data_IF_904696143836
#
_entry.id   IF_904696143836
#
_cell.length_a   1.000
_cell.length_b   1.000
_cell.length_c   1.000
_cell.angle_alpha   90.00
_cell.angle_beta   90.00
_cell.angle_gamma   90.00
#
_symmetry.space_group_name_H-M   'P 1'
#
loop_
_entity.id
_entity.type
_entity.pdbx_description
1 polymer ?
#
# COMPACT_ATOMS: atom_id res chain seq x y z
N UNK A 1 -20.64 -16.22 10.11
CA UNK A 1 -19.36 -15.51 9.74
C UNK A 1 -20.53 -14.23 9.29
N UNK A 2 -20.09 -13.05 9.00
CA UNK A 2 -20.83 -12.00 8.54
C UNK A 2 -20.69 -11.47 7.14
N UNK A 3 -21.95 -11.72 6.63
CA UNK A 3 -21.41 -11.72 4.92
C UNK A 3 -20.63 -10.35 4.39
N UNK A 4 -19.62 -10.75 3.83
CA UNK A 4 -18.60 -9.71 3.62
C UNK A 4 -18.71 -9.30 2.32
N UNK A 5 -19.95 -9.31 1.88
CA UNK A 5 -20.26 -8.71 0.22
C UNK A 5 -20.83 -7.32 0.72
N UNK A 6 -20.44 -6.56 -0.26
CA UNK A 6 -21.08 -5.04 -0.23
C UNK A 6 -21.97 -4.80 -1.31
N UNK A 7 -23.06 -4.77 -1.18
CA UNK A 7 -24.29 -3.73 -1.90
C UNK A 7 -24.12 -2.25 -1.81
N UNK A 8 -24.50 -1.61 -3.10
CA UNK A 8 -24.23 0.15 -2.92
C UNK A 8 -24.53 0.51 -4.25
N UNK A 9 -25.45 1.57 -4.73
CA UNK A 9 -25.77 2.15 -5.59
C UNK A 9 -24.63 3.10 -6.34
N UNK A 10 -24.52 2.62 -6.96
CA UNK A 10 -22.92 2.78 -7.75
C UNK A 10 -23.98 4.49 -8.97
N UNK A 11 -23.48 5.59 -8.59
CA UNK A 11 -23.99 6.55 -8.89
C UNK A 11 -23.83 7.33 -10.13
N UNK A 12 -22.50 6.45 -10.65
CA UNK A 12 -22.05 6.46 -12.08
C UNK A 12 -23.10 6.14 -13.21
N UNK A 13 -23.80 4.87 -12.90
CA UNK A 13 -24.58 3.86 -13.89
C UNK A 13 -25.89 3.91 -12.87
N UNK A 14 -26.36 4.45 -12.24
CA UNK A 14 -27.50 4.59 -11.24
C UNK A 14 -28.31 3.08 -10.65
N UNK A 15 -27.42 2.34 -10.84
CA UNK A 15 -27.53 0.44 -10.19
C UNK A 15 -26.83 0.02 -9.16
N UNK A 16 -28.11 -0.64 -8.46
CA UNK A 16 -27.16 -1.48 -7.21
C UNK A 16 -25.91 -2.44 -7.77
N UNK A 17 -24.98 -2.42 -7.07
CA UNK A 17 -23.92 -3.12 -7.25
C UNK A 17 -23.39 -3.48 -6.35
N UNK A 18 -23.13 -5.28 -6.15
CA UNK A 18 -22.50 -5.99 -5.07
C UNK A 18 -21.45 -6.26 -5.11
N UNK A 19 -20.58 -5.64 -4.49
CA UNK A 19 -18.80 -5.75 -4.25
C UNK A 19 -18.77 -6.88 -3.43
N UNK A 20 -18.11 -7.90 -4.13
CA UNK A 20 -17.73 -8.96 -3.27
C UNK A 20 -15.87 -9.61 -3.09
N UNK A 21 -15.77 -8.16 -3.61
CA UNK A 21 -14.04 -8.03 -4.02
C UNK A 21 -13.38 -8.66 -2.52
N UNK A 22 -13.68 -7.85 -1.22
CA UNK A 22 -13.24 -8.33 -0.05
C UNK A 22 -13.72 -9.95 0.47
N UNK A 23 -14.43 -10.55 0.31
CA UNK A 23 -15.03 -11.98 0.47
C UNK A 23 -14.08 -12.66 -0.23
N UNK A 24 -14.16 -12.23 -1.32
CA UNK A 24 -13.27 -13.31 -2.26
C UNK A 24 -11.79 -13.40 -1.88
N UNK A 25 -11.08 -12.65 -1.54
CA UNK A 25 -9.76 -12.30 -0.82
C UNK A 25 -9.35 -13.26 0.51
N UNK A 26 -10.51 -12.80 1.55
CA UNK A 26 -10.57 -13.21 2.66
C UNK A 26 -10.85 -15.11 2.34
N UNK A 27 -12.15 -15.03 1.68
CA UNK A 27 -12.28 -17.00 0.93
C UNK A 27 -11.10 -17.17 0.43
N UNK A 28 -10.03 -16.76 -0.49
CA UNK A 28 -8.77 -17.15 -1.12
C UNK A 28 -7.73 -17.39 -0.20
N UNK A 29 -7.59 -16.75 0.58
CA UNK A 29 -6.83 -16.64 1.98
C UNK A 29 -7.14 -18.48 2.94
N UNK A 30 -7.99 -18.24 3.01
CA UNK A 30 -8.60 -19.15 3.90
C UNK A 30 -8.29 -20.42 3.29
N UNK A 31 -8.24 -20.55 1.69
CA UNK A 31 -8.32 -22.02 1.24
C UNK A 31 -6.52 -21.86 1.05
N UNK A 32 -5.70 -20.91 1.02
CA UNK A 32 -4.69 -21.18 0.73
C UNK A 32 -4.15 -21.64 2.05
N UNK A 33 -3.99 -20.85 3.08
CA UNK A 33 -4.38 -21.62 4.39
C UNK A 33 -4.36 -22.90 4.74
N UNK A 34 -5.42 -23.72 4.24
CA UNK A 34 -5.82 -24.87 4.54
C UNK A 34 -5.07 -25.85 3.53
N UNK A 35 -4.67 -25.41 2.08
CA UNK A 35 -4.23 -26.06 1.31
C UNK A 35 -2.47 -26.33 1.70
N UNK A 36 -2.02 -25.65 2.89
CA UNK A 36 -1.07 -25.46 3.56
C UNK A 36 -0.82 -26.91 4.64
N UNK A 37 -1.70 -27.37 4.48
CA UNK A 37 -2.16 -28.33 6.11
C UNK A 37 -2.71 -27.41 7.55
N UNK A 38 -2.84 -26.06 7.66
CA UNK A 38 -2.25 -25.64 8.18
C UNK A 38 -3.80 -24.43 8.85
N UNK A 39 -3.90 -25.06 10.52
CA UNK A 39 -4.96 -24.22 10.56
C UNK A 39 -5.37 -22.25 10.25
N UNK A 40 -6.99 -22.37 9.65
CA UNK A 40 -7.43 -21.11 8.91
C UNK A 40 -7.51 -20.50 10.97
N UNK A 41 -7.25 -19.50 11.24
CA UNK A 41 -7.12 -18.19 12.15
C UNK A 41 -7.14 -16.65 11.52
N UNK A 42 -7.84 -16.18 11.88
CA UNK A 42 -8.43 -14.52 11.72
C UNK A 42 -6.59 -14.09 11.83
N UNK A 43 -5.71 -14.04 12.30
CA UNK A 43 -4.66 -14.05 12.72
C UNK A 43 -3.34 -14.11 10.92
N UNK A 44 -3.94 -15.74 10.39
CA UNK A 44 -3.37 -15.99 10.13
C UNK A 44 -3.96 -15.58 7.96
N UNK A 45 -5.25 -15.39 8.36
CA UNK A 45 -5.94 -14.61 6.87
C UNK A 45 -5.59 -13.34 6.90
N UNK A 46 -5.47 -12.24 8.18
CA UNK A 46 -4.96 -11.02 8.25
C UNK A 46 -3.32 -10.91 7.63
N UNK A 47 -2.28 -12.32 7.67
CA UNK A 47 -1.03 -12.02 7.47
C UNK A 47 -1.31 -12.42 5.72
N UNK A 48 -2.06 -13.48 5.35
CA UNK A 48 -2.28 -13.30 4.05
C UNK A 48 -2.58 -12.44 3.26
N UNK A 49 -2.96 -11.19 3.41
CA UNK A 49 -3.92 -10.27 2.52
C UNK A 49 -2.52 -10.00 1.99
N UNK A 50 -3.05 -9.41 0.65
CA UNK A 50 -2.68 -8.42 -0.32
C UNK A 50 -2.27 -6.85 -0.25
N UNK A 51 -1.18 -6.04 -0.19
CA UNK A 51 -0.75 -5.12 -0.04
C UNK A 51 -2.93 -4.22 -1.13
N UNK A 52 -3.34 -4.91 -2.44
CA UNK A 52 -4.49 -4.41 -2.72
C UNK A 52 -5.29 -4.53 -1.79
N UNK A 53 -5.97 -5.56 -1.21
CA UNK A 53 -6.93 -5.93 -0.34
C UNK A 53 -6.67 -4.69 1.05
N UNK A 54 -5.46 -4.42 1.19
CA UNK A 54 -5.47 -3.46 2.28
C UNK A 54 -5.91 -1.88 1.91
N UNK A 55 -5.53 -1.68 0.49
CA UNK A 55 -5.77 -0.39 -0.49
C UNK A 55 -7.70 -0.19 -0.20
N UNK A 56 -7.78 -1.32 -0.51
CA UNK A 56 -9.67 -1.10 -0.94
C UNK A 56 -10.02 -0.53 0.00
N UNK A 57 -9.66 -0.75 1.58
CA UNK A 57 -10.29 -0.12 2.54
C UNK A 57 -10.36 1.67 2.62
N UNK A 58 -9.72 2.46 1.72
CA UNK A 58 -9.43 3.15 1.25
C UNK A 58 -10.23 4.01 -0.35
N UNK A 59 -11.15 2.65 -0.84
CA UNK A 59 -11.96 3.26 -1.53
C UNK A 59 -13.02 3.59 -1.23
N UNK A 60 -14.07 4.45 -1.66
CA UNK A 60 -15.38 5.35 -1.23
C UNK A 60 -16.10 4.68 -1.02
N UNK A 61 -16.49 3.59 -1.34
CA UNK A 61 -17.62 2.15 -0.74
C UNK A 61 -17.25 1.58 0.37
N UNK A 62 -16.15 1.48 0.36
CA UNK A 62 -15.62 0.47 1.76
C UNK A 62 -15.51 1.64 2.84
N UNK A 63 -14.62 2.62 2.56
CA UNK A 63 -13.84 3.68 3.28
C UNK A 63 -15.53 4.21 4.04
N UNK A 64 -16.65 4.61 3.43
CA UNK A 64 -17.63 5.10 3.80
C UNK A 64 -18.47 3.55 4.87
N UNK A 65 -18.34 2.46 5.01
CA UNK A 65 -18.72 1.22 5.31
C UNK A 65 -18.07 0.95 7.22
N UNK A 66 -16.56 1.66 6.89
CA UNK A 66 -15.83 1.22 7.87
C UNK A 66 -16.11 2.81 9.08
N UNK A 67 -16.62 3.80 8.44
CA UNK A 67 -17.48 5.16 8.98
C UNK A 67 -15.97 6.00 9.46
N UNK A 68 -14.70 5.85 8.41
CA UNK A 68 -13.70 6.34 8.37
C UNK A 68 -12.38 5.46 9.52
N UNK A 69 -12.81 4.77 9.93
CA UNK A 69 -11.76 4.15 10.88
C UNK A 69 -10.37 3.73 9.94
N UNK A 70 -10.50 3.63 8.78
CA UNK A 70 -8.89 3.11 8.62
C UNK A 70 -7.94 3.99 8.62
N UNK A 71 -8.64 5.56 8.47
CA UNK A 71 -7.65 6.91 8.60
C UNK A 71 -7.05 7.11 9.84
N UNK A 72 -7.55 6.52 10.83
CA UNK A 72 -7.05 6.23 12.84
C UNK A 72 -5.87 5.58 13.13
N UNK A 73 -5.73 4.73 12.06
CA UNK A 73 -4.20 4.43 12.11
C UNK A 73 -3.23 5.57 11.81
N UNK A 74 -3.49 6.52 11.34
CA UNK A 74 -2.53 7.82 10.85
C UNK A 74 -1.97 8.59 12.34
N UNK A 75 -1.43 8.35 13.00
CA UNK A 75 -1.27 8.88 14.35
C UNK A 75 -0.99 10.12 14.10
N UNK A 76 0.04 10.76 12.99
CA UNK A 76 0.11 12.14 12.36
C UNK A 76 0.05 12.57 11.52
N UNK A 77 -1.13 12.27 10.52
CA UNK A 77 -1.41 12.74 9.18
C UNK A 77 -1.51 14.36 8.94
N UNK A 78 -0.97 14.50 8.38
CA UNK A 78 -0.70 16.38 8.30
C UNK A 78 -2.23 16.58 7.59
N UNK A 79 -2.44 18.06 8.17
CA UNK A 79 -3.59 18.82 7.79
C UNK A 79 -3.85 19.09 6.27
N UNK A 80 -5.47 18.72 6.07
CA UNK A 80 -5.81 18.66 4.88
C UNK A 80 -5.44 17.07 3.86
N UNK A 81 -5.19 16.70 4.63
CA UNK A 81 -5.01 14.69 4.31
C UNK A 81 -5.88 14.13 4.68
N UNK A 82 -6.42 13.33 3.99
CA UNK A 82 -7.26 12.20 4.56
C UNK A 82 -7.41 10.64 3.56
N UNK A 83 -8.29 10.29 3.45
CA UNK A 83 -8.50 9.10 3.04
C UNK A 83 -8.03 8.76 0.98
N UNK A 84 -8.50 10.17 0.74
CA UNK A 84 -7.93 10.21 -0.81
C UNK A 84 -6.32 10.21 -0.88
N UNK A 85 -5.91 11.27 -0.48
CA UNK A 85 -4.21 11.17 -0.67
C UNK A 85 -3.67 10.33 0.30
N UNK A 86 -4.36 9.22 1.13
CA UNK A 86 -3.87 8.22 1.73
C UNK A 86 -3.66 7.06 0.66
N UNK A 87 -5.53 6.69 0.04
CA UNK A 87 -5.55 5.98 -1.34
C UNK A 87 -4.66 6.41 -2.34
N UNK A 88 -4.09 7.60 -2.43
CA UNK A 88 -3.32 7.86 -3.70
C UNK A 88 -1.93 7.29 -3.47
N UNK A 89 -1.13 7.37 -2.10
CA UNK A 89 0.15 7.40 -2.29
C UNK A 89 0.33 5.65 -1.97
N UNK A 90 -0.82 4.81 -1.66
CA UNK A 90 -0.68 3.60 -1.48
C UNK A 90 -0.41 2.94 -2.64
N UNK A 91 -1.75 3.56 -3.63
CA UNK A 91 -1.29 3.35 -5.31
C UNK A 91 0.17 3.39 -5.83
N UNK A 92 0.75 4.72 -5.40
CA UNK A 92 2.49 5.25 -6.00
C UNK A 92 2.97 3.79 -5.17
N UNK A 93 3.30 3.49 -3.79
CA UNK A 93 3.87 2.93 -3.20
C UNK A 93 3.65 0.99 -4.03
N UNK A 94 2.27 0.64 -4.17
CA UNK A 94 1.80 -0.45 -4.92
C UNK A 94 2.82 -0.58 -6.21
N UNK A 95 2.66 0.50 -7.12
CA UNK A 95 2.85 0.86 -8.43
C UNK A 95 4.73 0.14 -8.39
N UNK A 96 5.19 1.11 -7.30
CA UNK A 96 6.76 1.30 -7.72
C UNK A 96 7.24 -0.30 -7.38
N UNK A 97 6.44 -0.96 -6.04
CA UNK A 97 6.78 -2.17 -6.00
C UNK A 97 6.62 -3.44 -7.02
N UNK A 98 5.46 -2.75 -7.45
CA UNK A 98 5.31 -3.79 -8.60
C UNK A 98 6.38 -3.80 -9.84
N UNK A 99 6.50 -2.69 -10.54
CA UNK A 99 7.75 -2.32 -11.18
C UNK A 99 9.00 -3.05 -10.58
N UNK A 100 9.57 -2.35 -9.41
CA UNK A 100 10.65 -3.56 -8.88
C UNK A 100 10.61 -5.55 -8.80
N UNK A 101 9.65 -5.99 -9.05
CA UNK A 101 8.85 -6.96 -8.61
C UNK A 101 9.08 -7.51 -10.35
N UNK A 102 9.08 -6.67 -11.05
CA UNK A 102 9.12 -7.59 -12.57
C UNK A 102 10.40 -6.56 -13.15
N UNK A 103 11.55 -6.77 -12.39
CA UNK A 103 12.66 -6.01 -12.89
C UNK A 103 12.85 -4.70 -13.94
N UNK A 104 11.29 -4.08 -13.66
CA UNK A 104 11.62 -2.57 -14.71
C UNK A 104 12.35 -1.49 -13.78
N UNK A 105 13.19 -1.19 -15.01
CA UNK A 105 13.71 0.08 -14.48
C UNK A 105 13.27 1.54 -13.81
N UNK A 106 14.00 1.51 -12.76
CA UNK A 106 13.30 2.50 -11.84
C UNK A 106 13.65 4.07 -11.69
N UNK A 107 15.61 3.97 -11.98
CA UNK A 107 16.45 4.72 -12.18
C UNK A 107 16.93 5.11 -13.59
N UNK A 108 15.72 5.51 -14.71
CA UNK A 108 16.51 5.70 -15.85
C UNK A 108 14.58 6.27 -16.68
N UNK A 109 15.54 7.72 -17.43
CA UNK A 109 14.77 8.37 -18.18
C UNK A 109 15.20 8.64 -18.86
N UNK A 110 14.93 8.29 -20.76
CA UNK A 110 15.25 8.54 -21.84
C UNK A 110 16.72 8.15 -21.75
N UNK A 111 16.42 6.65 -21.39
CA UNK A 111 18.05 6.19 -21.33
C UNK A 111 19.15 6.46 -20.23
N UNK A 112 18.90 7.53 -19.95
CA UNK A 112 20.31 8.12 -18.66
C UNK A 112 19.66 8.15 -17.78
N UNK A 113 20.31 7.65 -16.50
CA UNK A 113 20.61 7.44 -15.21
C UNK A 113 19.88 9.07 -14.52
N UNK A 114 18.67 8.52 -14.14
CA UNK A 114 17.97 9.76 -13.07
C UNK A 114 17.57 9.04 -11.72
N UNK A 115 18.06 9.64 -10.90
CA UNK A 115 17.09 8.75 -9.35
C UNK A 115 16.28 9.88 -8.58
N UNK A 116 15.88 10.72 -9.36
CA UNK A 116 14.74 11.59 -9.11
C UNK A 116 13.57 10.87 -8.53
N UNK A 117 13.07 9.91 -9.50
CA UNK A 117 11.85 9.42 -9.01
C UNK A 117 12.25 8.21 -7.56
N UNK A 118 13.49 7.53 -7.29
CA UNK A 118 13.30 6.59 -6.48
C UNK A 118 13.63 7.47 -5.06
N UNK A 119 14.25 9.19 -5.26
CA UNK A 119 14.11 9.86 -4.06
C UNK A 119 12.65 10.05 -4.14
N UNK A 120 12.10 10.58 -4.67
CA UNK A 120 10.73 11.36 -3.71
C UNK A 120 9.88 10.11 -3.51
N UNK A 121 9.85 9.13 -4.26
CA UNK A 121 9.36 7.66 -3.49
C UNK A 121 10.05 7.26 -2.28
N UNK A 122 11.28 7.34 -2.04
CA UNK A 122 11.90 7.33 -0.62
C UNK A 122 11.38 8.10 0.00
N UNK A 123 11.15 9.26 -0.26
CA UNK A 123 10.80 10.70 0.55
C UNK A 123 9.12 10.03 0.76
N UNK A 124 8.63 9.98 -0.24
CA UNK A 124 7.05 9.68 0.11
C UNK A 124 6.69 8.33 1.03
N UNK A 125 7.50 7.25 0.84
CA UNK A 125 7.52 5.98 2.18
C UNK A 125 8.33 6.42 3.34
N UNK A 126 8.78 7.39 3.58
CA UNK A 126 9.54 7.34 4.66
C UNK A 126 8.31 8.72 5.81
N UNK A 127 8.04 9.47 4.79
CA UNK A 127 6.64 10.08 5.46
C UNK A 127 5.62 9.50 5.71
N UNK A 128 5.01 8.92 5.19
CA UNK A 128 3.74 8.33 4.82
C UNK A 128 4.73 6.94 6.40
N UNK A 129 5.41 6.49 6.61
CA UNK A 129 5.51 5.56 7.90
C UNK A 129 5.50 6.25 8.98
N UNK A 130 6.48 7.73 8.76
CA UNK A 130 6.31 8.51 10.04
C UNK A 130 4.93 8.74 10.51
N UNK A 131 3.65 9.14 9.47
CA UNK A 131 2.56 9.21 10.06
C UNK A 131 1.67 8.29 10.37
N UNK A 132 2.10 6.80 10.59
CA UNK A 132 1.41 5.31 10.90
C UNK A 132 2.10 5.63 12.12
N UNK A 133 3.66 5.32 12.30
CA UNK A 133 4.28 5.00 13.30
C UNK A 133 5.58 5.77 13.88
N UNK A 134 5.68 6.81 13.75
CA UNK A 134 6.96 7.75 14.38
C UNK A 134 8.19 6.69 14.82
N UNK A 135 7.47 6.12 15.54
CA UNK A 135 8.97 5.59 16.29
C UNK A 135 9.60 3.94 16.13
N UNK A 136 9.05 4.04 14.73
CA UNK A 136 9.36 2.87 13.83
C UNK A 136 10.55 3.50 13.02
N UNK A 137 11.13 4.54 12.81
CA UNK A 137 12.07 5.73 11.93
C UNK A 137 13.53 5.33 12.09
N UNK A 138 13.88 5.62 13.97
CA UNK A 138 15.58 5.24 14.66
C UNK A 138 15.73 3.68 13.88
N UNK A 139 14.86 3.02 14.26
CA UNK A 139 14.86 1.69 13.67
C UNK A 139 15.24 1.06 12.06
N UNK A 140 14.53 1.67 11.66
CA UNK A 140 14.51 1.59 9.79
C UNK A 140 15.84 2.22 9.80
N UNK A 141 16.27 3.53 10.02
CA UNK A 141 17.32 4.52 9.82
C UNK A 141 18.88 3.58 10.23
N UNK A 142 18.84 2.79 10.40
CA UNK A 142 20.08 1.44 11.40
C UNK A 142 20.63 0.84 9.89
N UNK A 143 19.28 -0.09 9.12
CA UNK A 143 19.21 -0.72 7.99
C UNK A 143 19.12 -0.31 6.92
N UNK A 144 18.67 0.85 6.83
CA UNK A 144 18.47 1.80 5.57
C UNK A 144 19.67 2.57 4.85
N UNK A 145 19.70 1.90 3.54
CA UNK A 145 21.44 1.88 2.76
C UNK A 145 20.71 3.20 1.56
N UNK A 146 19.61 3.24 1.22
CA UNK A 146 18.76 3.42 0.35
C UNK A 146 19.12 5.09 -0.42
N UNK A 147 19.76 6.16 0.60
CA UNK A 147 20.30 6.98 0.13
C UNK A 147 21.74 7.56 -0.08
N UNK A 148 22.60 6.47 0.99
CA UNK A 148 23.79 6.22 0.75
C UNK A 148 24.11 5.30 -1.20
N UNK A 149 23.17 4.41 -1.63
CA UNK A 149 23.45 3.86 -2.60
C UNK A 149 23.36 4.62 -3.83
N UNK A 150 22.61 5.48 -3.50
CA UNK A 150 22.39 6.88 -4.80
C UNK A 150 23.07 7.83 -4.62
N UNK A 151 23.71 7.79 -3.94
CA UNK A 151 25.03 9.05 -3.71
C UNK A 151 26.00 8.65 -3.97
N UNK A 152 26.40 7.01 -3.54
CA UNK A 152 27.24 6.42 -4.42
C UNK A 152 27.23 6.46 -6.03
N UNK A 153 26.01 5.45 -6.88
CA UNK A 153 26.20 5.93 -7.93
C UNK A 153 26.12 7.29 -8.69
N UNK A 154 25.50 8.27 -8.02
CA UNK A 154 25.51 9.32 -8.57
C UNK A 154 27.03 10.03 -8.90
N UNK A 155 27.79 9.57 -7.64
CA UNK A 155 29.55 9.95 -7.64
C UNK A 155 29.73 9.47 -9.22
N UNK A 156 29.57 8.54 -9.32
CA UNK A 156 30.43 7.94 -10.49
C UNK A 156 30.09 8.10 -11.71
N UNK A 157 28.37 8.90 -12.03
CA UNK A 157 28.17 9.30 -13.27
C UNK A 157 29.17 10.81 -13.69
N UNK A 158 29.59 11.79 -12.30
CA UNK A 158 30.08 12.53 -12.59
C UNK A 158 31.55 12.13 -12.48
N UNK A 159 32.18 11.37 -12.94
CA UNK A 159 33.86 10.79 -12.98
C UNK A 159 33.59 10.86 -14.65
#
# INVERSE_FOLDING_TARGET
>A
MGDSSLTYTNKRIKKKVTNDYILKEVLKAEKKIAERGVKVTTGRVIAEQTLGFWNSFYETHHYALLAGEPCRVFKKLPSGYGRKEINDIIVQVRELRNRINHNEHICFVNRKCDFSYVKDMYTLISNFLTWIYPEIMPSLRKVDKVCKIIDKEENKQKQ
#
